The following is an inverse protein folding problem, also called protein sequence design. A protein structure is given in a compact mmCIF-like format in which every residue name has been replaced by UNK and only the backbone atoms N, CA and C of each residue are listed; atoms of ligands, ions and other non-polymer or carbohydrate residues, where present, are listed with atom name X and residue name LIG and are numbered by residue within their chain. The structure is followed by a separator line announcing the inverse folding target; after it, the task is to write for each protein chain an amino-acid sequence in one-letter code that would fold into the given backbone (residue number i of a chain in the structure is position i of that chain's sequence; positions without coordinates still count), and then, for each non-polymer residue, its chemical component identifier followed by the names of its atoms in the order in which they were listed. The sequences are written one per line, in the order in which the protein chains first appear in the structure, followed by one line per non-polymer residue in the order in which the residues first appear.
data_IF_367970518891
#
_entry.id   IF_367970518891
#
_cell.length_a   1.000
_cell.length_b   1.000
_cell.length_c   1.000
_cell.angle_alpha   90.00
_cell.angle_beta   90.00
_cell.angle_gamma   90.00
#
_symmetry.space_group_name_H-M   'P 1'
#
loop_
_entity.id
_entity.type
_entity.pdbx_description
1 polymer ?
#
# COMPACT_ATOMS: atom_id res chain seq x y z
N UNK A 1 0.60 -22.95 -7.00
CA UNK A 1 -1.01 -22.31 -5.83
C UNK A 1 -1.67 -22.07 -6.79
N UNK A 2 -1.88 -21.19 -7.75
CA UNK A 2 -3.11 -21.35 -8.32
C UNK A 2 -3.36 -22.47 -9.18
N UNK A 3 -2.79 -22.74 -9.81
CA UNK A 3 -2.72 -23.92 -11.26
C UNK A 3 -3.17 -25.57 -10.33
N UNK A 4 -2.31 -25.55 -9.15
CA UNK A 4 -3.17 -26.59 -8.37
C UNK A 4 -4.77 -26.89 -7.88
N UNK A 5 -4.90 -25.09 -7.28
CA UNK A 5 -6.71 -25.20 -7.19
C UNK A 5 -7.50 -25.09 -9.13
N UNK A 6 -6.51 -25.05 -9.45
CA UNK A 6 -7.72 -24.87 -11.62
C UNK A 6 -7.92 -26.13 -11.62
N UNK A 7 -6.33 -27.52 -11.57
CA UNK A 7 -6.46 -28.55 -11.85
C UNK A 7 -7.12 -29.49 -11.48
N UNK A 8 -7.57 -29.04 -9.67
CA UNK A 8 -8.48 -29.86 -9.24
C UNK A 8 -9.90 -29.30 -8.92
N UNK A 9 -10.23 -28.58 -9.98
CA UNK A 9 -11.56 -27.73 -9.67
C UNK A 9 -12.85 -28.66 -9.21
N UNK A 10 -13.54 -28.79 -8.46
CA UNK A 10 -14.97 -29.78 -8.66
C UNK A 10 -15.93 -28.64 -8.99
N UNK A 11 -17.13 -29.27 -8.93
CA UNK A 11 -18.40 -28.85 -9.40
C UNK A 11 -18.99 -27.81 -8.07
N UNK A 12 -19.17 -26.51 -7.96
CA UNK A 12 -19.74 -25.57 -7.93
C UNK A 12 -21.30 -25.70 -7.72
N UNK A 13 -22.16 -25.85 -6.53
CA UNK A 13 -23.65 -25.84 -6.39
C UNK A 13 -23.24 -23.80 -6.04
N UNK A 14 -24.36 -23.45 -6.83
CA UNK A 14 -24.52 -21.75 -6.54
C UNK A 14 -25.87 -21.15 -5.87
N UNK A 15 -26.54 -22.60 -5.82
CA UNK A 15 -28.15 -22.48 -5.03
C UNK A 15 -27.71 -22.29 -3.20
N UNK A 16 -28.37 -21.47 -2.49
CA UNK A 16 -28.35 -21.45 -0.89
C UNK A 16 -29.77 -20.96 -0.60
N UNK A 17 -30.12 -21.82 0.58
CA UNK A 17 -31.11 -21.54 1.05
C UNK A 17 -30.92 -20.19 2.20
N UNK A 18 -30.92 -19.22 1.62
CA UNK A 18 -30.95 -17.98 2.40
C UNK A 18 -32.12 -17.09 2.22
N UNK A 19 -32.70 -16.67 3.52
CA UNK A 19 -33.28 -15.58 3.55
C UNK A 19 -33.26 -14.45 2.21
N UNK A 20 -31.99 -13.97 2.40
CA UNK A 20 -31.46 -12.53 2.56
C UNK A 20 -30.29 -13.01 0.87
N UNK A 21 -30.62 -12.50 -0.21
CA UNK A 21 -29.76 -12.69 -1.27
C UNK A 21 -30.61 -12.51 -2.53
N UNK A 22 -29.78 -12.59 -3.56
CA UNK A 22 -30.12 -12.44 -5.31
C UNK A 22 -31.07 -13.86 -5.50
N UNK A 23 -32.03 -14.00 -5.43
CA UNK A 23 -32.85 -15.19 -5.75
C UNK A 23 -32.68 -15.74 -7.32
N UNK A 24 -32.38 -16.82 -7.36
CA UNK A 24 -31.69 -17.90 -8.88
C UNK A 24 -32.97 -17.22 -9.99
N UNK A 25 -32.53 -16.50 -10.87
CA UNK A 25 -33.33 -16.43 -12.08
C UNK A 25 -33.74 -17.40 -12.72
N UNK A 26 -34.16 -18.66 -12.46
CA UNK A 26 -34.67 -19.89 -13.12
C UNK A 26 -35.65 -20.25 -12.88
N UNK A 27 -36.65 -20.85 -13.63
CA UNK A 27 -37.97 -20.83 -13.74
C UNK A 27 -38.65 -22.32 -14.19
N UNK A 28 -39.14 -23.11 -13.75
CA UNK A 28 -39.42 -24.20 -14.25
C UNK A 28 -41.02 -24.60 -14.17
N UNK A 29 -41.32 -25.44 -15.10
CA UNK A 29 -42.42 -25.71 -16.08
C UNK A 29 -42.60 -27.19 -14.82
N UNK A 30 -44.12 -27.15 -14.28
CA UNK A 30 -44.09 -28.08 -13.63
C UNK A 30 -45.02 -29.31 -14.31
N UNK A 31 -45.55 -28.49 -15.55
CA UNK A 31 -46.09 -29.80 -16.69
C UNK A 31 -45.22 -29.98 -17.71
N UNK A 32 -44.25 -30.00 -18.11
CA UNK A 32 -43.20 -30.21 -19.17
C UNK A 32 -41.49 -30.32 -18.78
N UNK A 33 -40.98 -29.67 -17.39
CA UNK A 33 -40.48 -30.21 -16.70
C UNK A 33 -39.12 -29.20 -17.71
N UNK A 34 -39.63 -27.76 -18.13
CA UNK A 34 -38.79 -27.16 -18.82
C UNK A 34 -37.82 -25.75 -18.11
N UNK A 35 -37.09 -25.84 -17.99
CA UNK A 35 -36.15 -24.78 -17.13
C UNK A 35 -35.90 -23.45 -18.17
N UNK A 36 -36.15 -22.32 -17.62
CA UNK A 36 -36.17 -21.29 -18.31
C UNK A 36 -35.20 -19.83 -17.15
N UNK A 37 -34.17 -19.27 -18.12
CA UNK A 37 -33.72 -18.72 -17.39
C UNK A 37 -33.97 -17.10 -17.97
N UNK A 38 -34.32 -16.28 -17.00
CA UNK A 38 -34.71 -14.80 -17.28
C UNK A 38 -34.04 -13.25 -16.25
N UNK A 39 -34.32 -12.35 -16.51
CA UNK A 39 -34.21 -11.56 -15.73
C UNK A 39 -35.75 -10.82 -15.21
N UNK A 40 -36.56 -10.70 -15.67
CA UNK A 40 -38.27 -10.71 -15.91
C UNK A 40 -38.50 -12.16 -15.23
N UNK A 41 -39.44 -11.89 -14.95
CA UNK A 41 -41.03 -12.67 -14.15
C UNK A 41 -41.54 -13.38 -15.59
N UNK A 42 -41.04 -14.95 -15.59
CA UNK A 42 -41.76 -15.77 -16.49
C UNK A 42 -43.36 -16.36 -15.84
N UNK A 43 -43.96 -16.01 -16.88
CA UNK A 43 -45.60 -16.79 -16.09
C UNK A 43 -46.30 -17.81 -17.18
N UNK A 44 -45.22 -18.04 -18.55
CA UNK A 44 -45.69 -19.02 -19.17
C UNK A 44 -44.73 -19.08 -19.65
N UNK A 45 -44.57 -20.99 -19.74
CA UNK A 45 -43.33 -21.63 -20.53
C UNK A 45 -43.78 -21.24 -21.75
N UNK A 46 -42.31 -21.39 -22.30
CA UNK A 46 -41.81 -20.87 -24.10
C UNK A 46 -42.10 -22.50 -24.53
N UNK A 47 -42.37 -23.31 -23.78
CA UNK A 47 -42.07 -24.91 -24.65
C UNK A 47 -43.72 -25.15 -24.87
N UNK A 48 -44.27 -25.52 -23.80
CA UNK A 48 -46.03 -26.07 -23.69
C UNK A 48 -46.65 -25.29 -23.14
N UNK A 49 -46.78 -23.48 -22.91
CA UNK A 49 -47.67 -22.90 -23.30
C UNK A 49 -48.42 -22.82 -21.63
N UNK A 50 -47.87 -23.60 -20.80
CA UNK A 50 -49.11 -23.68 -19.46
C UNK A 50 -48.65 -22.13 -18.64
N UNK A 51 -49.26 -22.24 -17.54
CA UNK A 51 -49.03 -20.99 -16.41
C UNK A 51 -48.44 -21.68 -15.60
N UNK A 52 -48.36 -23.08 -15.71
CA UNK A 52 -47.94 -23.81 -14.22
C UNK A 52 -46.38 -23.26 -14.17
N UNK A 53 -45.84 -22.37 -13.48
CA UNK A 53 -43.93 -22.08 -14.19
C UNK A 53 -43.61 -21.55 -12.61
N UNK A 54 -43.05 -21.72 -12.13
CA UNK A 54 -42.18 -21.48 -10.31
C UNK A 54 -41.01 -21.14 -10.30
N UNK A 55 -40.74 -19.90 -10.28
CA UNK A 55 -39.42 -19.87 -10.20
C UNK A 55 -38.33 -20.45 -9.11
N UNK A 56 -36.88 -20.47 -8.95
CA UNK A 56 -36.82 -21.34 -7.77
C UNK A 56 -36.66 -20.49 -6.67
N UNK A 57 -36.75 -21.56 -5.27
CA UNK A 57 -36.95 -20.47 -4.33
C UNK A 57 -35.59 -20.21 -3.53
N UNK A 58 -34.38 -20.94 -3.98
CA UNK A 58 -32.85 -20.10 -3.17
C UNK A 58 -32.89 -19.10 -3.80
N UNK A 59 -31.58 -19.26 -3.53
CA UNK A 59 -30.43 -17.15 -3.78
C UNK A 59 -29.11 -17.95 -4.29
N UNK A 60 -28.57 -16.82 -4.95
CA UNK A 60 -27.19 -17.24 -5.64
C UNK A 60 -26.21 -17.37 -4.26
N UNK A 61 -25.37 -18.37 -4.52
CA UNK A 61 -24.08 -17.75 -3.50
C UNK A 61 -23.37 -16.86 -3.95
N UNK A 62 -23.00 -16.07 -2.77
CA UNK A 62 -22.41 -14.66 -2.38
C UNK A 62 -21.20 -14.48 -3.76
N UNK A 63 -20.41 -15.66 -4.03
CA UNK A 63 -19.13 -15.76 -4.66
C UNK A 63 -19.91 -15.52 -6.27
N UNK A 64 -20.17 -15.61 -6.62
CA UNK A 64 -21.31 -15.81 -7.88
C UNK A 64 -21.22 -13.90 -8.01
N UNK A 65 -22.29 -13.28 -7.69
CA UNK A 65 -22.14 -12.00 -8.13
C UNK A 65 -20.59 -11.40 -7.93
N UNK A 66 -19.74 -11.79 -6.24
CA UNK A 66 -18.56 -11.31 -5.56
C UNK A 66 -17.58 -11.42 -7.33
N UNK A 67 -17.82 -12.81 -7.77
CA UNK A 67 -17.02 -13.43 -9.57
C UNK A 67 -16.67 -11.63 -10.15
N UNK A 68 -18.26 -11.77 -10.28
CA UNK A 68 -18.55 -10.16 -11.70
C UNK A 68 -18.06 -9.22 -11.12
N UNK A 69 -17.62 -8.74 -9.70
CA UNK A 69 -16.81 -7.85 -9.31
C UNK A 69 -15.99 -6.64 -10.31
N UNK A 70 -15.27 -7.78 -11.45
CA UNK A 70 -13.85 -6.72 -11.85
C UNK A 70 -14.15 -5.84 -12.98
N UNK A 71 -15.47 -6.14 -13.39
CA UNK A 71 -16.04 -5.90 -14.48
C UNK A 71 -17.52 -5.18 -14.33
N UNK A 72 -18.30 -5.79 -13.99
CA UNK A 72 -19.68 -5.59 -12.96
C UNK A 72 -19.94 -4.27 -12.71
N UNK A 73 -18.98 -3.88 -11.60
CA UNK A 73 -19.19 -2.36 -11.09
C UNK A 73 -18.86 -1.15 -12.08
N UNK A 74 -18.29 -1.66 -12.99
CA UNK A 74 -17.57 -0.51 -14.58
C UNK A 74 -18.64 -0.24 -15.53
N UNK A 75 -19.90 -1.33 -14.96
CA UNK A 75 -20.86 -0.91 -16.19
C UNK A 75 -21.45 -2.08 -16.56
N UNK A 76 -20.75 -3.13 -17.13
CA UNK A 76 -20.64 -4.27 -18.08
C UNK A 76 -22.14 -5.11 -17.58
N UNK A 77 -22.73 -5.53 -18.65
CA UNK A 77 -22.62 -5.65 -19.63
C UNK A 77 -22.35 -4.31 -21.09
N UNK A 78 -23.02 -3.25 -20.68
CA UNK A 78 -22.97 -2.20 -21.32
C UNK A 78 -21.24 -1.69 -21.61
N UNK A 79 -20.72 -1.25 -22.70
CA UNK A 79 -19.57 -0.56 -22.87
C UNK A 79 -20.08 0.79 -21.93
N UNK A 80 -18.87 1.37 -21.15
CA UNK A 80 -18.69 2.41 -20.89
C UNK A 80 -17.57 3.22 -20.72
N UNK A 81 -17.08 4.06 -20.65
CA UNK A 81 -15.78 4.41 -20.51
C UNK A 81 -14.71 4.21 -19.39
N UNK A 82 -15.66 3.83 -18.42
CA UNK A 82 -15.22 3.08 -17.35
C UNK A 82 -14.23 1.70 -17.27
N UNK A 83 -15.44 1.16 -17.92
CA UNK A 83 -15.32 -0.30 -18.35
C UNK A 83 -13.74 -0.79 -19.38
N UNK A 84 -14.06 0.22 -20.30
CA UNK A 84 -13.32 0.40 -21.47
C UNK A 84 -11.28 0.98 -20.61
N UNK A 85 -11.05 2.49 -19.67
CA UNK A 85 -10.40 2.91 -19.18
C UNK A 85 -9.40 1.23 -18.12
N UNK A 86 -10.78 0.97 -17.23
CA UNK A 86 -10.08 0.32 -15.88
C UNK A 86 -9.88 -1.22 -16.16
N UNK A 87 -10.49 -1.41 -17.09
CA UNK A 87 -10.76 -3.17 -16.83
C UNK A 87 -9.62 -3.34 -18.64
N UNK A 88 -8.91 -4.94 -18.32
CA UNK A 88 -8.36 -5.01 -16.96
C UNK A 88 -7.74 -4.32 -15.82
N UNK A 89 -7.90 -4.59 -14.48
CA UNK A 89 -7.35 -4.33 -13.53
C UNK A 89 -5.86 -4.09 -13.22
N UNK A 90 -5.15 -3.59 -12.86
CA UNK A 90 -3.59 -3.85 -13.03
C UNK A 90 -3.02 -4.71 -11.73
N UNK A 91 -3.36 -4.85 -10.80
CA UNK A 91 -3.40 -5.12 -9.55
C UNK A 91 -5.08 -5.28 -8.37
N UNK A 92 -4.59 -6.61 -8.66
CA UNK A 92 -5.62 -7.08 -7.06
C UNK A 92 -4.52 -7.41 -5.83
N UNK A 93 -5.32 -6.71 -5.29
CA UNK A 93 -4.43 -7.37 -3.50
C UNK A 93 -5.56 -7.81 -2.81
N UNK A 94 -5.41 -9.28 -2.29
CA UNK A 94 -6.33 -9.99 -1.27
C UNK A 94 -5.67 -10.85 -0.41
N UNK A 95 -6.21 -11.80 0.53
CA UNK A 95 -5.55 -12.61 1.28
C UNK A 95 -5.65 -14.35 0.70
N UNK A 96 -4.40 -15.24 1.39
CA UNK A 96 -4.62 -16.10 0.40
C UNK A 96 -5.82 -17.41 0.41
N UNK A 97 -6.87 -17.21 1.56
CA UNK A 97 -7.65 -17.75 2.17
C UNK A 97 -8.89 -18.04 1.27
N UNK A 98 -8.78 -16.92 0.65
CA UNK A 98 -9.43 -16.23 -0.65
C UNK A 98 -9.13 -16.92 -2.34
N UNK A 99 -8.43 -17.35 -2.26
CA UNK A 99 -8.08 -17.06 -4.10
C UNK A 99 -9.07 -18.22 -4.57
N UNK A 100 -9.47 -19.11 -3.96
CA UNK A 100 -10.53 -20.37 -4.39
C UNK A 100 -11.92 -19.49 -4.49
N UNK A 101 -12.23 -19.08 -3.32
CA UNK A 101 -13.85 -18.38 -3.63
C UNK A 101 -13.54 -17.34 -4.44
N UNK A 102 -12.83 -16.35 -4.61
CA UNK A 102 -13.06 -15.14 -5.10
C UNK A 102 -12.14 -15.15 -6.25
N UNK A 103 -10.45 -15.57 -6.22
CA UNK A 103 -9.56 -14.93 -7.21
C UNK A 103 -9.87 -15.90 -8.34
N UNK A 104 -9.97 -17.19 -8.19
CA UNK A 104 -10.41 -18.17 -9.53
C UNK A 104 -11.97 -17.82 -9.87
N UNK A 105 -13.38 -17.44 -9.38
CA UNK A 105 -14.02 -16.99 -9.69
C UNK A 105 -14.31 -15.72 -10.60
N UNK A 106 -12.92 -15.20 -10.08
CA UNK A 106 -13.04 -13.54 -10.80
C UNK A 106 -12.42 -14.07 -12.19
N UNK A 107 -11.60 -14.61 -12.41
CA UNK A 107 -10.71 -14.80 -13.40
C UNK A 107 -11.14 -15.73 -14.90
N UNK A 108 -12.22 -16.83 -14.51
CA UNK A 108 -13.11 -18.02 -14.99
C UNK A 108 -14.44 -17.03 -15.31
N UNK A 109 -14.81 -16.08 -14.83
CA UNK A 109 -16.04 -15.04 -15.12
C UNK A 109 -15.52 -14.27 -15.70
N UNK A 110 -14.65 -13.39 -15.63
CA UNK A 110 -13.79 -12.09 -16.58
C UNK A 110 -13.33 -12.70 -18.03
N UNK A 111 -12.90 -14.18 -18.28
CA UNK A 111 -12.06 -14.55 -19.42
C UNK A 111 -13.75 -15.06 -20.21
N UNK A 112 -14.58 -15.79 -19.88
CA UNK A 112 -15.92 -16.17 -20.00
C UNK A 112 -17.00 -14.86 -20.57
N UNK A 113 -16.94 -14.03 -19.97
CA UNK A 113 -18.10 -12.37 -19.89
C UNK A 113 -16.83 -11.76 -21.11
N UNK A 114 -16.03 -11.29 -21.25
CA UNK A 114 -15.13 -10.27 -21.35
C UNK A 114 -13.93 -10.68 -22.56
N UNK A 115 -13.87 -11.99 -22.44
CA UNK A 115 -12.58 -12.44 -23.48
C UNK A 115 -11.23 -12.02 -22.62
N UNK A 116 -11.21 -11.80 -21.85
CA UNK A 116 -9.76 -11.05 -20.97
C UNK A 116 -9.64 -11.47 -19.58
N UNK A 117 -8.30 -11.91 -19.24
CA UNK A 117 -7.97 -11.69 -17.82
C UNK A 117 -8.64 -10.76 -16.88
N UNK A 118 -8.77 -10.47 -16.21
CA UNK A 118 -9.31 -9.32 -15.05
C UNK A 118 -8.23 -8.34 -14.28
N UNK A 119 -6.93 -9.24 -14.38
CA UNK A 119 -5.88 -8.85 -13.18
C UNK A 119 -4.82 -9.10 -14.33
N UNK A 120 -3.73 -7.77 -13.94
CA UNK A 120 -2.43 -8.27 -14.25
C UNK A 120 -1.51 -9.74 -13.47
N UNK A 121 -1.67 -8.81 -12.28
CA UNK A 121 -0.68 -9.01 -11.10
C UNK A 121 -2.22 -9.26 -9.89
N UNK A 122 -2.06 -10.27 -9.13
CA UNK A 122 -2.45 -10.61 -7.96
C UNK A 122 -1.29 -10.97 -6.29
N UNK A 123 -1.67 -9.71 -5.87
CA UNK A 123 -0.95 -9.77 -4.73
C UNK A 123 -1.39 -10.17 -3.72
N UNK A 124 -0.89 -11.31 -2.88
CA UNK A 124 -1.57 -12.26 -2.08
C UNK A 124 -0.76 -12.02 -0.94
N UNK A 125 -2.14 -11.49 0.25
CA UNK A 125 -0.88 -11.42 1.82
C UNK A 125 -1.58 -12.01 2.64
N UNK A 126 -0.57 -12.33 4.24
CA UNK A 126 -1.07 -13.18 4.79
C UNK A 126 -2.70 -12.45 5.26
N UNK A 127 -2.72 -13.57 6.65
CA UNK A 127 -3.71 -12.62 7.63
C UNK A 127 -2.95 -12.21 8.47
N UNK A 128 -4.14 -10.84 9.58
CA UNK A 128 -3.71 -10.74 10.85
C UNK A 128 -4.10 -11.74 11.94
N UNK A 129 -3.06 -12.24 12.69
CA UNK A 129 -3.83 -12.75 14.03
C UNK A 129 -3.54 -12.23 15.78
N UNK A 130 -4.33 -12.87 16.15
CA UNK A 130 -3.39 -12.28 17.32
C UNK A 130 -2.31 -12.68 18.10
N UNK A 131 -2.07 -12.03 18.81
CA UNK A 131 -0.59 -12.22 20.01
C UNK A 131 -0.16 -13.75 19.92
N UNK A 132 -0.98 -14.40 20.25
CA UNK A 132 -1.39 -15.85 20.31
C UNK A 132 -0.76 -16.58 18.95
N UNK A 133 -1.07 -16.01 17.81
CA UNK A 133 -0.93 -16.58 16.75
C UNK A 133 -2.34 -17.67 15.93
N UNK A 134 -3.41 -17.13 16.76
CA UNK A 134 -4.81 -17.90 16.25
C UNK A 134 -5.56 -16.39 15.65
N UNK A 135 -6.53 -17.59 14.46
CA UNK A 135 -6.94 -16.33 13.65
C UNK A 135 -8.02 -15.76 14.46
N UNK A 136 -8.04 -14.35 14.10
CA UNK A 136 -9.12 -13.68 14.72
C UNK A 136 -10.45 -14.26 14.20
N UNK A 137 -11.59 -14.24 15.42
CA UNK A 137 -13.27 -14.26 15.11
C UNK A 137 -13.93 -13.89 15.97
N UNK A 138 -15.12 -13.29 15.34
CA UNK A 138 -16.29 -13.04 16.40
C UNK A 138 -16.53 -13.84 17.77
N UNK A 139 -16.37 -14.96 17.15
CA UNK A 139 -16.71 -16.01 18.46
C UNK A 139 -15.86 -15.61 19.40
N UNK A 140 -14.53 -16.34 19.24
CA UNK A 140 -13.43 -15.93 20.07
C UNK A 140 -13.25 -14.91 21.12
N UNK A 141 -13.91 -13.49 20.03
CA UNK A 141 -13.73 -12.05 20.80
C UNK A 141 -11.83 -11.70 21.03
N UNK A 142 -11.63 -12.41 20.32
CA UNK A 142 -10.52 -11.46 19.97
C UNK A 142 -9.80 -10.86 19.09
N UNK A 143 -11.24 -10.65 18.23
CA UNK A 143 -10.75 -9.45 17.35
C UNK A 143 -10.22 -7.88 17.68
N UNK A 144 -9.62 -7.18 16.91
CA UNK A 144 -8.68 -5.85 17.30
C UNK A 144 -9.72 -5.15 16.40
N UNK A 145 -10.09 -3.94 17.47
CA UNK A 145 -10.61 -3.20 16.26
C UNK A 145 -9.86 -1.98 16.12
N UNK A 146 -9.50 -1.86 14.91
CA UNK A 146 -8.53 -0.77 14.15
C UNK A 146 -9.02 0.75 14.85
N UNK A 147 -10.20 0.89 14.32
CA UNK A 147 -10.34 2.60 15.28
C UNK A 147 -9.61 2.72 16.61
N UNK A 148 -9.91 1.52 18.19
CA UNK A 148 -9.18 1.90 18.58
C UNK A 148 -8.07 2.26 18.82
N UNK A 149 -7.06 1.48 17.67
CA UNK A 149 -5.95 1.15 17.64
C UNK A 149 -5.52 2.70 16.94
N UNK A 150 -5.90 3.42 15.98
CA UNK A 150 -5.64 4.65 15.36
C UNK A 150 -6.12 5.52 16.74
N UNK A 151 -7.47 5.73 17.18
CA UNK A 151 -7.65 6.49 18.33
C UNK A 151 -6.44 6.72 19.37
N UNK A 152 -5.61 5.60 19.63
CA UNK A 152 -4.44 5.54 21.00
C UNK A 152 -2.86 6.08 20.07
N UNK A 153 -2.93 5.57 18.78
CA UNK A 153 -1.33 5.44 18.11
C UNK A 153 -1.26 6.32 17.13
N UNK A 154 -2.27 6.83 16.38
CA UNK A 154 -3.00 7.37 15.19
C UNK A 154 -2.76 6.17 14.23
N UNK A 155 -3.31 6.49 12.95
CA UNK A 155 -3.42 5.77 11.54
C UNK A 155 -1.94 5.39 10.97
N UNK A 156 -1.16 6.48 10.90
CA UNK A 156 0.02 6.31 10.10
C UNK A 156 0.73 5.26 10.92
N UNK A 157 0.76 4.74 12.42
CA UNK A 157 1.33 3.91 13.17
C UNK A 157 0.76 2.49 13.61
N UNK A 158 -0.34 2.44 13.04
CA UNK A 158 -0.94 1.16 12.25
C UNK A 158 -0.36 0.70 10.97
N UNK A 159 -0.85 1.13 9.93
CA UNK A 159 -0.60 1.23 8.59
C UNK A 159 1.06 0.38 8.48
N UNK A 160 2.33 1.34 9.09
CA UNK A 160 3.51 1.36 9.41
C UNK A 160 3.70 0.15 9.56
N UNK A 161 3.13 -0.64 10.63
CA UNK A 161 3.06 -1.55 11.72
C UNK A 161 2.62 -3.16 11.11
N UNK A 162 1.13 -2.76 10.05
CA UNK A 162 0.84 -3.77 8.93
C UNK A 162 1.61 -4.32 8.18
N UNK A 163 2.32 -3.40 7.92
CA UNK A 163 3.47 -3.37 5.93
C UNK A 163 4.75 -3.69 6.72
N UNK A 164 5.45 -3.34 7.63
CA UNK A 164 6.87 -3.92 8.36
C UNK A 164 6.61 -5.20 8.39
N UNK A 165 7.68 -5.61 8.06
CA UNK A 165 8.37 -6.87 8.57
C UNK A 165 7.18 -7.98 7.88
N UNK A 166 6.54 -8.17 6.88
CA UNK A 166 5.58 -9.22 6.16
C UNK A 166 6.25 -9.24 4.79
N UNK A 167 6.24 -10.74 4.65
CA UNK A 167 6.46 -11.34 3.42
C UNK A 167 5.37 -11.64 2.43
N UNK A 168 4.96 -11.87 1.53
CA UNK A 168 3.96 -11.82 0.63
C UNK A 168 3.60 -13.36 1.13
N UNK A 169 2.18 -13.43 1.47
CA UNK A 169 1.60 -15.02 1.74
C UNK A 169 1.64 -15.48 3.16
N UNK A 170 2.52 -14.64 4.12
CA UNK A 170 2.67 -14.66 5.38
C UNK A 170 1.79 -14.09 6.47
N UNK A 171 1.30 -15.00 7.29
CA UNK A 171 0.54 -14.35 8.46
C UNK A 171 1.39 -13.34 9.64
N UNK A 172 0.58 -12.45 9.74
CA UNK A 172 1.34 -11.64 10.86
C UNK A 172 0.66 -11.97 12.16
N UNK A 173 1.61 -11.89 13.63
CA UNK A 173 1.33 -11.40 14.80
C UNK A 173 0.88 -10.02 15.24
N UNK A 174 -0.30 -9.40 15.63
CA UNK A 174 -0.46 -8.27 16.35
C UNK A 174 0.03 -8.43 17.36
N UNK A 175 0.62 -6.97 17.45
CA UNK A 175 1.10 -6.47 19.08
C UNK A 175 1.05 -5.00 19.36
N UNK A 176 0.34 -4.49 20.28
CA UNK A 176 0.33 -3.64 20.38
C UNK A 176 1.87 -2.67 20.60
N UNK A 177 2.71 -2.83 21.13
CA UNK A 177 4.20 -2.65 21.21
C UNK A 177 4.86 -2.87 20.45
N UNK A 178 4.31 -3.19 18.89
CA UNK A 178 5.02 -2.84 17.56
C UNK A 178 4.55 -1.56 16.76
N UNK A 179 2.89 -1.43 17.28
CA UNK A 179 2.11 -0.41 16.99
C UNK A 179 3.40 0.94 17.88
N UNK A 180 3.35 0.92 18.78
CA UNK A 180 4.21 1.79 19.53
C UNK A 180 5.41 2.42 19.44
N UNK A 181 6.14 1.14 18.76
CA UNK A 181 7.48 1.40 17.84
C UNK A 181 7.22 2.41 17.03
N UNK A 182 6.22 2.03 16.13
CA UNK A 182 5.85 2.83 14.82
C UNK A 182 5.07 4.15 14.83
N UNK A 183 4.64 4.32 16.19
CA UNK A 183 4.26 5.69 16.63
C UNK A 183 5.54 6.49 17.12
N UNK A 184 6.73 5.94 17.43
CA UNK A 184 7.52 6.26 18.17
C UNK A 184 8.75 6.78 16.75
N UNK A 185 8.36 5.84 15.67
CA UNK A 185 9.33 6.56 14.64
C UNK A 185 8.44 7.95 14.23
N UNK A 186 7.43 7.72 13.86
CA UNK A 186 6.56 9.17 13.58
C UNK A 186 7.06 10.43 14.32
N UNK A 187 7.16 10.24 16.02
CA UNK A 187 7.61 10.88 16.39
C UNK A 187 8.96 11.74 16.26
N UNK A 188 9.93 10.40 16.28
CA UNK A 188 11.32 10.71 15.52
C UNK A 188 11.03 11.92 14.62
N UNK A 189 10.65 11.63 13.05
CA UNK A 189 10.78 12.04 11.98
C UNK A 189 9.78 13.51 12.49
N UNK A 190 8.72 13.28 12.96
CA UNK A 190 7.91 14.90 13.44
C UNK A 190 9.18 15.69 14.28
N UNK A 191 9.98 15.48 15.13
CA UNK A 191 10.87 16.39 16.17
C UNK A 191 11.71 16.51 14.88
N UNK A 192 12.77 15.82 14.37
CA UNK A 192 13.69 16.02 13.24
C UNK A 192 13.26 16.94 12.29
N UNK A 193 12.13 17.50 11.42
CA UNK A 193 11.39 18.01 10.82
C UNK A 193 11.59 19.07 11.53
N UNK A 194 11.35 19.42 12.72
CA UNK A 194 10.41 20.58 13.48
C UNK A 194 11.83 21.16 13.74
N UNK A 195 12.84 20.44 14.26
CA UNK A 195 14.56 20.94 14.08
C UNK A 195 14.77 21.50 12.96
N UNK A 196 14.61 21.21 11.78
CA UNK A 196 14.92 21.32 10.42
C UNK A 196 14.24 22.94 10.10
N UNK A 197 12.86 23.21 10.12
CA UNK A 197 12.24 23.89 10.21
C UNK A 197 12.44 25.14 10.80
N UNK A 198 12.43 25.14 12.12
CA UNK A 198 12.86 26.13 13.15
C UNK A 198 14.08 27.10 12.75
N UNK A 199 15.22 26.06 11.75
CA UNK A 199 16.39 26.75 11.85
C UNK A 199 16.45 27.28 10.53
N UNK A 200 15.19 26.79 9.50
CA UNK A 200 14.88 27.59 8.07
C UNK A 200 14.54 28.92 8.22
N UNK A 201 13.72 29.30 9.48
CA UNK A 201 12.89 30.05 9.24
C UNK A 201 13.71 31.58 9.31
N UNK A 202 15.00 31.12 10.12
CA UNK A 202 16.29 32.15 10.64
C UNK A 202 16.86 32.34 9.39
N UNK A 203 17.31 31.76 8.15
CA UNK A 203 17.90 31.06 6.90
C UNK A 203 17.72 31.34 5.85
N UNK A 204 18.41 31.68 4.98
CA UNK A 204 18.44 31.32 3.45
C UNK A 204 18.80 30.26 3.14
N UNK A 205 18.07 29.70 2.42
CA UNK A 205 17.98 28.50 2.19
C UNK A 205 18.00 28.69 0.50
N UNK A 206 19.15 28.48 -0.28
CA UNK A 206 19.34 28.22 -1.27
C UNK A 206 20.17 26.87 -1.73
N UNK A 207 20.36 26.35 -3.07
CA UNK A 207 20.84 25.23 -3.62
C UNK A 207 22.27 25.65 -3.22
N UNK A 208 23.34 25.24 -2.83
CA UNK A 208 24.78 25.24 -2.43
C UNK A 208 25.79 24.90 -4.29
N UNK A 209 26.34 25.33 -4.48
CA UNK A 209 27.54 25.06 -5.32
C UNK A 209 28.29 23.54 -4.54
N UNK A 210 28.41 23.01 -5.56
CA UNK A 210 28.96 21.38 -5.40
C UNK A 210 30.21 21.73 -5.01
N UNK A 211 31.38 22.56 -4.50
CA UNK A 211 32.36 22.56 -3.83
C UNK A 211 32.16 23.01 -2.37
N UNK A 212 30.67 23.60 -2.10
CA UNK A 212 30.71 24.21 -0.84
C UNK A 212 30.34 22.59 -0.07
N UNK A 213 29.66 21.74 -0.72
CA UNK A 213 29.22 20.58 -0.21
C UNK A 213 30.16 19.47 0.59
N UNK A 214 30.40 19.30 1.89
CA UNK A 214 31.28 18.59 2.73
C UNK A 214 31.29 17.12 2.41
N UNK A 215 32.35 16.71 3.09
CA UNK A 215 31.81 14.97 2.53
C UNK A 215 30.62 14.68 2.98
N UNK A 216 30.24 14.72 4.68
CA UNK A 216 29.08 14.46 5.55
C UNK A 216 27.82 14.95 4.79
N UNK A 217 27.46 15.92 3.49
CA UNK A 217 26.23 16.40 2.73
C UNK A 217 26.31 15.54 1.60
N UNK A 218 27.41 14.93 1.13
CA UNK A 218 28.04 14.30 0.26
C UNK A 218 27.43 13.23 0.17
N UNK A 219 27.73 12.52 1.51
CA UNK A 219 27.04 11.30 1.88
C UNK A 219 25.58 10.77 2.19
N UNK A 220 24.99 11.91 2.30
CA UNK A 220 23.99 11.63 2.81
C UNK A 220 22.94 11.90 1.64
N UNK A 221 23.50 12.80 0.83
CA UNK A 221 22.90 12.31 -0.30
C UNK A 221 22.65 11.28 -1.52
N UNK A 222 24.12 10.98 -1.62
CA UNK A 222 24.44 9.45 -1.95
C UNK A 222 23.77 8.43 -1.58
N UNK A 223 23.44 8.29 -0.28
CA UNK A 223 22.73 7.10 0.33
C UNK A 223 20.73 7.80 0.07
N UNK A 224 20.54 8.86 0.10
CA UNK A 224 19.35 9.04 -0.18
C UNK A 224 19.04 8.52 -2.03
N UNK A 225 19.67 9.17 -2.74
CA UNK A 225 19.97 8.37 -3.98
C UNK A 225 19.70 7.28 -4.35
N UNK A 226 21.10 6.28 -3.21
CA UNK A 226 20.48 5.00 -3.63
C UNK A 226 19.23 4.15 -3.01
N UNK A 227 19.10 4.98 -1.91
CA UNK A 227 17.52 4.33 -1.39
C UNK A 227 16.63 4.56 -2.27
N UNK A 228 16.39 5.73 -2.86
CA UNK A 228 15.44 6.08 -3.74
C UNK A 228 15.49 5.11 -5.35
N UNK A 229 16.73 4.54 -5.33
CA UNK A 229 16.94 3.83 -6.62
C UNK A 229 16.09 1.94 -5.95
N UNK A 230 16.79 1.94 -5.07
CA UNK A 230 16.19 0.85 -4.28
C UNK A 230 14.96 0.72 -3.81
N UNK A 231 13.76 1.55 -3.22
CA UNK A 231 12.88 1.54 -2.65
C UNK A 231 11.68 1.53 -4.00
N UNK A 232 11.88 2.29 -5.34
CA UNK A 232 11.65 2.19 -6.97
C UNK A 232 11.77 0.43 -7.02
N UNK A 233 12.74 -0.29 -7.15
CA UNK A 233 12.61 -1.20 -7.51
C UNK A 233 12.63 -2.52 -6.75
N UNK A 234 12.45 -2.19 -5.35
CA UNK A 234 11.70 -3.29 -4.67
C UNK A 234 9.95 -3.12 -4.46
N UNK A 235 9.91 -1.49 -4.85
CA UNK A 235 7.89 -1.78 -5.33
C UNK A 235 7.47 -1.85 -6.49
N UNK A 236 8.08 -1.78 -7.14
CA UNK A 236 7.90 -2.45 -8.72
C UNK A 236 7.47 -3.93 -8.73
N UNK A 237 8.37 -4.21 -7.58
CA UNK A 237 8.23 -6.32 -7.43
C UNK A 237 7.33 -6.70 -6.32
N UNK A 238 6.93 -5.44 -6.30
CA UNK A 238 5.69 -5.78 -4.48
C UNK A 238 6.52 -6.39 -3.25
N UNK A 239 7.87 -5.66 -3.23
CA UNK A 239 8.58 -5.95 -1.80
C UNK A 239 8.53 -5.11 -1.04
N UNK A 240 7.21 -4.93 -0.94
CA UNK A 240 6.60 -3.70 0.07
C UNK A 240 7.21 -3.52 1.36
N UNK A 241 6.94 -4.82 2.34
CA UNK A 241 7.97 -5.01 4.01
C UNK A 241 9.49 -4.61 3.35
N UNK A 242 10.15 -4.83 2.53
CA UNK A 242 11.88 -4.99 2.03
C UNK A 242 11.73 -3.18 1.73
N UNK A 243 11.04 -2.42 1.17
CA UNK A 243 10.94 -1.00 0.59
C UNK A 243 10.76 0.15 1.80
N UNK A 244 9.85 -0.65 3.00
CA UNK A 244 9.28 -0.18 3.89
C UNK A 244 10.62 0.09 5.11
N UNK A 245 11.17 -0.82 4.86
CA UNK A 245 12.04 -1.44 5.95
C UNK A 245 13.43 -0.65 5.87
N UNK A 246 13.74 -0.50 4.15
CA UNK A 246 14.78 0.57 4.10
C UNK A 246 14.69 2.26 4.53
N UNK A 247 14.19 2.32 4.00
CA UNK A 247 13.21 4.00 4.02
C UNK A 247 13.06 4.34 5.46
N UNK A 248 12.95 3.41 6.36
CA UNK A 248 12.42 3.53 7.81
C UNK A 248 14.18 3.20 8.46
N UNK A 249 15.40 2.79 8.10
CA UNK A 249 16.15 2.10 8.50
C UNK A 249 16.97 3.50 8.34
N UNK A 250 16.90 4.33 7.21
CA UNK A 250 17.59 5.37 6.53
C UNK A 250 17.01 6.92 7.16
N UNK A 251 15.97 7.09 7.35
CA UNK A 251 15.55 8.18 8.30
C UNK A 251 16.31 7.67 9.78
N UNK A 252 16.01 6.53 10.50
CA UNK A 252 16.29 6.64 11.96
C UNK A 252 17.52 6.54 11.93
N UNK A 253 18.41 6.04 11.47
CA UNK A 253 19.97 5.46 11.21
C UNK A 253 20.80 6.80 11.00
N UNK A 254 20.96 6.54 9.76
CA UNK A 254 21.73 7.32 8.56
C UNK A 254 20.89 9.09 8.49
N UNK A 255 20.31 9.38 8.66
CA UNK A 255 19.29 10.66 9.05
C UNK A 255 19.24 11.47 10.01
N UNK A 256 18.41 10.70 11.10
CA UNK A 256 18.50 11.41 12.55
C UNK A 256 19.33 11.39 13.44
N UNK A 257 19.87 10.34 13.12
CA UNK A 257 21.11 9.34 13.90
C UNK A 257 22.35 10.26 14.07
N UNK A 258 22.80 10.31 12.39
CA UNK A 258 24.09 10.67 12.01
C UNK A 258 23.84 12.53 11.22
N UNK A 259 23.32 12.17 10.28
CA UNK A 259 23.53 13.25 9.58
C UNK A 259 23.01 14.64 10.04
N UNK A 260 21.92 14.61 11.24
CA UNK A 260 21.10 15.59 11.53
C UNK A 260 22.10 16.30 13.05
N UNK A 261 22.40 15.27 13.66
CA UNK A 261 23.59 15.78 14.78
C UNK A 261 24.69 16.38 13.89
N UNK A 262 25.52 15.87 12.89
CA UNK A 262 26.62 15.94 12.28
C UNK A 262 25.96 17.65 11.65
N UNK A 263 25.52 18.10 11.23
CA UNK A 263 24.72 19.02 10.72
C UNK A 263 24.63 20.12 11.78
N UNK A 264 24.03 19.61 13.05
CA UNK A 264 23.80 20.79 14.11
C UNK A 264 24.97 21.61 14.62
N UNK A 265 26.15 21.00 14.67
CA UNK A 265 27.06 21.68 14.57
C UNK A 265 27.25 23.41 13.78
N UNK A 266 27.41 22.84 12.43
CA UNK A 266 27.55 24.14 11.66
C UNK A 266 26.42 25.05 11.84
N UNK A 267 24.96 24.15 12.21
CA UNK A 267 23.78 25.80 12.01
C UNK A 267 24.23 26.34 13.62
N UNK A 268 24.98 25.78 14.90
CA UNK A 268 24.72 26.31 15.61
C UNK A 268 26.04 27.13 15.29
N UNK A 269 26.70 27.46 14.66
CA UNK A 269 28.18 27.99 14.59
C UNK A 269 28.01 29.09 12.77
N UNK A 270 26.83 29.08 13.18
CA UNK A 270 25.95 29.55 11.58
C UNK A 270 26.91 31.12 11.59
N UNK A 271 27.33 31.92 12.45
CA UNK A 271 27.81 33.30 12.88
C UNK A 271 29.47 33.36 12.34
N UNK A 272 30.12 32.16 12.36
CA UNK A 272 31.41 32.39 12.27
C UNK A 272 31.36 30.93 11.03
N UNK A 273 29.92 30.58 10.18
CA UNK A 273 30.69 30.15 8.74
C UNK A 273 28.86 30.07 8.38
N UNK A 274 28.37 31.24 8.22
CA UNK A 274 27.04 31.12 7.48
C UNK A 274 26.75 30.87 6.27
N UNK A 275 27.53 30.35 5.46
CA UNK A 275 27.34 29.32 3.98
C UNK A 275 27.81 27.91 4.65
N UNK A 276 28.70 27.54 5.27
CA UNK A 276 29.07 26.04 5.61
C UNK A 276 27.23 25.91 6.31
N UNK A 277 26.75 26.68 7.45
CA UNK A 277 25.45 26.69 7.75
C UNK A 277 24.15 26.63 6.92
N UNK A 278 24.34 27.30 6.11
CA UNK A 278 23.35 27.36 4.71
C UNK A 278 23.44 26.31 3.98
N UNK A 279 24.15 25.84 3.46
CA UNK A 279 24.68 24.62 2.91
C UNK A 279 24.14 23.06 3.64
N UNK A 280 24.26 23.30 4.86
CA UNK A 280 23.71 22.03 5.79
C UNK A 280 22.15 22.18 5.82
N UNK A 281 21.34 23.13 5.31
CA UNK A 281 20.09 23.53 6.07
C UNK A 281 19.35 22.96 4.58
N UNK A 282 20.04 23.74 3.39
CA UNK A 282 19.59 22.68 2.01
C UNK A 282 19.92 21.18 2.01
N UNK A 283 20.87 20.75 2.86
CA UNK A 283 21.02 19.41 2.35
C UNK A 283 19.81 18.57 3.36
N UNK A 284 19.90 19.12 4.55
CA UNK A 284 18.64 18.91 5.10
C UNK A 284 17.24 18.82 5.09
N UNK A 285 16.80 19.95 4.29
CA UNK A 285 15.11 20.21 3.78
C UNK A 285 15.63 19.18 2.64
N UNK A 286 16.07 18.93 1.61
CA UNK A 286 16.44 18.16 -0.04
C UNK A 286 16.52 16.52 0.97
N UNK A 287 17.48 16.12 1.83
CA UNK A 287 16.94 15.28 1.64
C UNK A 287 15.73 14.79 2.53
N UNK A 288 15.20 15.13 3.63
CA UNK A 288 13.94 15.13 4.36
C UNK A 288 13.04 15.43 3.45
N UNK A 289 12.90 16.02 2.42
CA UNK A 289 11.97 15.95 1.29
C UNK A 289 11.83 14.97 0.49
N UNK A 290 13.02 14.41 -0.18
CA UNK A 290 12.81 12.98 -0.92
C UNK A 290 12.74 12.10 0.41
N UNK A 291 13.08 11.58 1.62
CA UNK A 291 12.75 11.12 2.38
C UNK A 291 11.26 10.69 2.51
N UNK A 292 10.43 12.12 2.88
CA UNK A 292 8.82 12.16 3.26
C UNK A 292 7.95 11.56 1.83
N UNK A 293 8.68 11.55 0.65
CA UNK A 293 8.02 11.36 -0.68
C UNK A 293 8.05 9.63 -0.72
N UNK A 294 9.13 8.82 -0.34
CA UNK A 294 9.27 7.53 -0.16
C UNK A 294 8.86 7.21 0.98
N UNK A 295 8.64 8.08 1.79
CA UNK A 295 7.90 7.31 2.98
C UNK A 295 6.47 7.24 3.34
N UNK A 296 5.91 8.38 2.42
CA UNK A 296 4.81 8.99 2.10
C UNK A 296 3.39 7.28 1.65
N UNK A 297 3.68 6.87 1.19
CA UNK A 297 2.68 5.71 0.44
C UNK A 297 2.38 5.09 2.07
N UNK A 298 3.53 4.57 2.62
CA UNK A 298 3.31 4.10 3.94
C UNK A 298 2.52 4.52 5.30
N UNK A 299 2.83 6.41 5.18
CA UNK A 299 2.60 6.58 6.54
C UNK A 299 1.92 8.19 5.65
N UNK A 300 1.06 8.75 5.27
CA UNK A 300 0.30 9.89 4.46
C UNK A 300 0.19 10.76 5.17
N UNK A 301 0.07 10.83 6.32
CA UNK A 301 -0.76 11.75 6.93
C UNK A 301 0.68 12.80 7.67
N UNK A 302 1.25 12.23 8.54
CA UNK A 302 2.41 12.68 9.17
C UNK A 302 3.33 13.58 7.97
N UNK A 303 3.31 12.39 6.77
CA UNK A 303 4.19 13.00 6.05
C UNK A 303 3.81 14.11 4.91
N UNK A 304 2.38 14.13 4.67
CA UNK A 304 1.84 15.25 4.35
C UNK A 304 1.36 16.79 4.95
N UNK A 305 1.63 16.44 6.20
CA UNK A 305 1.98 17.90 6.77
C UNK A 305 2.85 18.24 7.23
N UNK A 306 3.86 17.56 7.69
CA UNK A 306 5.35 18.21 7.45
C UNK A 306 5.78 18.80 6.11
N UNK A 307 5.75 17.96 4.73
CA UNK A 307 6.10 18.36 3.26
C UNK A 307 4.78 19.64 3.21
N UNK A 308 3.99 19.80 3.56
CA UNK A 308 3.07 21.20 3.46
C UNK A 308 3.63 22.13 3.99
N UNK A 309 4.37 21.86 5.09
CA UNK A 309 4.85 23.21 6.06
C UNK A 309 6.32 23.30 5.77
N UNK A 310 7.28 22.16 4.97
CA UNK A 310 8.46 22.13 4.54
C UNK A 310 8.70 22.92 2.89
N UNK A 311 7.77 22.96 2.33
CA UNK A 311 7.87 22.93 0.82
C UNK A 311 6.68 23.69 0.50
N UNK A 312 6.10 24.82 1.28
CA UNK A 312 4.79 25.54 0.95
C UNK A 312 4.23 26.18 -0.26
N UNK A 313 5.17 25.99 -1.18
CA UNK A 313 5.18 26.12 -2.54
C UNK A 313 4.24 25.03 -3.12
N UNK A 314 4.15 23.87 -2.57
CA UNK A 314 3.48 22.91 -3.35
C UNK A 314 2.27 22.75 -3.19
N UNK A 315 1.30 22.20 -3.65
CA UNK A 315 0.08 21.87 -3.30
C UNK A 315 -0.23 21.00 -2.22
N UNK A 316 0.21 20.21 -2.07
CA UNK A 316 0.62 18.47 -1.63
C UNK A 316 1.63 17.45 -1.50
N UNK A 317 2.21 16.88 -1.11
CA UNK A 317 3.18 15.62 -1.47
C UNK A 317 2.27 14.54 -2.33
N UNK A 318 1.42 14.29 -2.29
CA UNK A 318 0.45 13.44 -2.72
C UNK A 318 0.59 13.69 -4.43
N UNK A 319 0.50 14.75 -4.74
CA UNK A 319 0.65 15.84 -6.00
C UNK A 319 2.40 15.80 -6.72
N UNK A 320 2.95 15.54 -6.09
CA UNK A 320 4.32 15.58 -6.11
C UNK A 320 4.80 14.66 -7.03
N UNK A 321 6.11 14.46 -7.90
CA UNK A 321 6.61 13.55 -8.60
C UNK A 321 7.32 12.70 -7.53
N UNK A 322 7.06 11.53 -8.15
CA UNK A 322 8.18 10.19 -7.18
C UNK A 322 9.79 10.81 -7.36
N UNK A 323 10.07 10.46 -6.37
CA UNK A 323 11.82 10.43 -6.73
C UNK A 323 12.37 9.79 -7.28
N UNK A 324 13.53 10.48 -8.58
CA UNK A 324 13.88 9.51 -9.10
C UNK A 324 15.68 9.65 -8.77
N UNK A 325 16.19 8.60 -8.87
CA UNK A 325 17.96 8.49 -8.80
C UNK A 325 18.53 9.07 -9.86
N UNK A 326 19.39 10.03 -9.22
CA UNK A 326 20.76 11.06 -9.95
C UNK A 326 21.66 10.73 -10.29
N UNK A 327 22.49 10.32 -11.67
CA UNK A 327 23.57 10.39 -11.40
C UNK A 327 24.58 11.24 -10.82
N UNK A 328 24.43 12.94 -10.40
CA UNK A 328 25.39 13.73 -9.78
C UNK A 328 24.99 14.13 -8.84
N UNK A 329 24.49 12.64 -7.81
CA UNK A 329 24.24 12.76 -6.71
C UNK A 329 25.28 11.65 -5.93
N UNK A 330 25.69 10.98 -7.20
CA UNK A 330 26.92 9.82 -6.75
C UNK A 330 28.11 10.18 -6.29
N UNK A 331 28.73 10.37 -5.09
CA UNK A 331 29.59 10.18 -4.24
C UNK A 331 30.22 9.22 -4.01
N UNK A 332 31.01 8.61 -4.52
CA UNK A 332 31.48 6.94 -4.20
C UNK A 332 32.57 6.91 -3.36
N UNK A 333 33.40 8.19 -3.39
CA UNK A 333 34.61 8.34 -2.36
C UNK A 333 34.05 8.76 -0.74
N UNK A 334 32.85 9.63 -0.65
CA UNK A 334 32.57 10.34 0.01
C UNK A 334 31.40 8.79 0.98
N UNK A 335 31.10 7.97 0.78
CA UNK A 335 30.78 6.66 1.04
C UNK A 335 31.53 6.03 1.70
N UNK A 336 32.92 5.65 1.24
CA UNK A 336 33.78 4.91 1.47
C UNK A 336 34.38 5.83 2.85
N UNK A 337 34.65 7.32 3.07
CA UNK A 337 35.56 8.14 4.30
C UNK A 337 34.34 7.77 4.95
N UNK A 338 33.32 7.65 4.76
CA UNK A 338 32.26 7.95 5.84
C UNK A 338 32.21 6.41 6.83
N UNK A 339 32.28 6.00 5.80
CA UNK A 339 32.42 3.98 6.59
C UNK A 339 33.71 4.04 7.54
N UNK A 340 34.83 4.68 7.14
CA UNK A 340 35.88 4.33 8.02
C UNK A 340 36.01 5.45 8.92
N UNK A 341 35.21 6.28 8.93
CA UNK A 341 35.26 7.41 10.39
C UNK A 341 34.06 7.74 10.97
N UNK A 342 32.94 7.03 10.67
CA UNK A 342 31.80 6.72 11.36
C UNK A 342 31.77 5.46 12.13
N UNK A 343 32.46 4.09 11.71
CA UNK A 343 32.35 2.73 12.58
C UNK A 343 33.98 2.67 13.04
N UNK A 344 34.42 3.30 13.19
CA UNK A 344 35.99 3.19 14.00
C UNK A 344 35.90 3.97 15.34
N UNK A 345 35.62 3.25 16.53
CA UNK A 345 35.59 3.58 17.97
C UNK A 345 37.11 4.91 18.05
N UNK A 346 36.80 5.86 18.28
CA UNK A 346 37.86 6.61 18.57
C UNK A 346 38.70 6.61 20.06
#
# INVERSE_FOLDING_TARGET
TYFNWTDNIRDWCISRQLWWGHRIPAYYCKDCGEMVVSKDKVCTCPKCKSTNVEQDPDTLDTWFSSALWPFSTLGWPRKTPELEYFYPTNVLVTGYDIIFFWVIRMVFSGLEQTGKSPFKHVLIHGLVRDSQGRKMSKSLGNGIDPLEIIDKYGADALRLTLITGNAPGNDMRFYNERVEASRNFANKVWNASRFIMMNMEKNVVEEPEDFLLKPADRWILSKVNSLTKEMTENMDKFELGIAVQKVHDFIWDEFCDWYVEIAKYRIYHAEEDSQSANCALWVLKTVLGQALKLLHPYMPFITEEIYGALVPEEESLMMSSWPVYREDWKFPYATAVSYTHLTLPT
#
